data_IF_694577803790
#
_entry.id   IF_694577803790
#
_cell.length_a   1.000
_cell.length_b   1.000
_cell.length_c   1.000
_cell.angle_alpha   90.00
_cell.angle_beta   90.00
_cell.angle_gamma   90.00
#
_symmetry.space_group_name_H-M   'P 1'
#
loop_
_entity.id
_entity.type
_entity.pdbx_description
1 polymer ?
#
# COMPACT_ATOMS: atom_id res chain seq x y z
N UNK A 1 25.08 -31.59 -49.22
CA UNK A 1 24.18 -30.17 -49.38
C UNK A 1 23.30 -30.19 -48.01
N UNK A 2 22.86 -31.11 -47.22
CA UNK A 2 21.91 -31.34 -46.02
C UNK A 2 23.15 -30.49 -44.26
N UNK A 3 24.42 -30.30 -44.25
CA UNK A 3 25.18 -29.59 -42.82
C UNK A 3 24.62 -28.05 -43.14
N UNK A 4 24.89 -27.29 -43.84
CA UNK A 4 24.59 -26.01 -43.84
C UNK A 4 23.32 -25.41 -42.95
N UNK A 5 22.35 -26.03 -43.67
CA UNK A 5 21.51 -25.83 -43.32
C UNK A 5 21.08 -25.68 -41.65
N UNK A 6 21.98 -26.80 -41.13
CA UNK A 6 21.78 -27.34 -39.37
C UNK A 6 22.48 -26.09 -38.84
N UNK A 7 23.51 -25.73 -38.81
CA UNK A 7 24.24 -24.25 -38.49
C UNK A 7 23.63 -22.76 -38.94
N UNK A 8 22.66 -22.85 -39.84
CA UNK A 8 22.00 -21.55 -39.53
C UNK A 8 20.71 -21.82 -38.88
N UNK A 9 20.06 -22.54 -38.57
CA UNK A 9 19.05 -23.19 -37.40
C UNK A 9 19.31 -22.86 -36.09
N UNK A 10 20.34 -23.68 -35.79
CA UNK A 10 20.72 -23.36 -34.38
C UNK A 10 21.12 -21.96 -34.62
N UNK A 11 21.92 -21.06 -34.92
CA UNK A 11 22.20 -19.25 -34.77
C UNK A 11 21.03 -19.16 -34.57
N UNK A 12 20.42 -19.57 -35.06
CA UNK A 12 18.67 -18.68 -34.89
C UNK A 12 18.35 -18.92 -33.62
N UNK A 13 18.00 -20.02 -33.71
CA UNK A 13 17.61 -21.02 -32.15
C UNK A 13 18.27 -20.06 -31.11
N UNK A 14 19.45 -19.95 -30.86
CA UNK A 14 20.50 -19.34 -30.15
C UNK A 14 20.35 -18.33 -30.01
N UNK A 15 19.79 -17.72 -30.96
CA UNK A 15 20.04 -15.88 -30.73
C UNK A 15 18.31 -15.62 -30.47
N UNK A 16 17.79 -16.16 -30.92
CA UNK A 16 16.31 -16.25 -30.12
C UNK A 16 15.94 -16.63 -28.42
N UNK A 17 16.60 -17.47 -28.01
CA UNK A 17 16.84 -17.70 -26.71
C UNK A 17 17.33 -16.67 -26.01
N UNK A 18 18.43 -16.19 -26.12
CA UNK A 18 19.62 -15.08 -25.59
C UNK A 18 18.56 -13.78 -25.46
N UNK A 19 17.81 -13.45 -26.39
CA UNK A 19 16.79 -12.33 -26.44
C UNK A 19 15.82 -12.42 -25.28
N UNK A 20 15.15 -13.40 -25.42
CA UNK A 20 14.33 -14.40 -24.57
C UNK A 20 14.77 -13.72 -23.21
N UNK A 21 15.42 -13.94 -22.89
CA UNK A 21 16.53 -14.62 -21.27
C UNK A 21 16.59 -12.98 -20.81
N UNK A 22 17.53 -11.87 -21.87
CA UNK A 22 17.44 -10.46 -21.83
C UNK A 22 16.14 -10.07 -21.25
N UNK A 23 15.52 -9.79 -21.92
CA UNK A 23 13.61 -9.58 -21.84
C UNK A 23 12.87 -10.13 -20.50
N UNK A 24 13.19 -11.49 -20.16
CA UNK A 24 12.80 -11.68 -18.67
C UNK A 24 13.42 -10.61 -17.62
N UNK A 25 15.26 -11.07 -17.86
CA UNK A 25 15.42 -10.04 -16.45
C UNK A 25 15.24 -8.55 -16.30
N UNK A 26 15.35 -7.53 -17.82
CA UNK A 26 14.65 -6.51 -17.35
C UNK A 26 13.41 -6.07 -16.66
N UNK A 27 12.28 -7.13 -17.07
CA UNK A 27 11.36 -6.77 -16.81
C UNK A 27 11.11 -6.98 -14.92
N UNK A 28 12.26 -8.08 -14.75
CA UNK A 28 12.30 -8.49 -13.59
C UNK A 28 13.06 -7.15 -12.49
N UNK A 29 13.99 -6.67 -12.84
CA UNK A 29 14.88 -5.31 -12.33
C UNK A 29 13.75 -3.98 -12.11
N UNK A 30 12.52 -3.86 -13.46
CA UNK A 30 12.17 -2.76 -13.36
C UNK A 30 10.92 -2.96 -12.03
N UNK A 31 10.40 -4.57 -11.55
CA UNK A 31 9.53 -4.71 -10.76
C UNK A 31 10.20 -4.26 -9.13
N UNK A 32 11.48 -4.64 -9.22
CA UNK A 32 12.10 -4.62 -8.42
C UNK A 32 12.23 -2.81 -7.61
N UNK A 33 12.66 -2.22 -8.44
CA UNK A 33 12.96 -1.14 -8.61
C UNK A 33 11.34 -0.21 -8.06
N UNK A 34 10.29 -0.60 -8.81
CA UNK A 34 9.24 -0.14 -8.10
C UNK A 34 8.50 -0.52 -6.85
N UNK A 35 9.23 -2.11 -6.89
CA UNK A 35 8.55 -2.26 -5.20
C UNK A 35 9.62 -1.36 -4.12
N UNK A 36 10.79 -1.24 -4.49
CA UNK A 36 12.12 -0.24 -3.61
C UNK A 36 11.28 1.40 -2.91
N UNK A 37 10.92 1.68 -4.65
CA UNK A 37 10.54 3.21 -4.41
C UNK A 37 8.99 2.97 -3.86
N UNK A 38 8.18 2.35 -3.91
CA UNK A 38 6.89 2.08 -3.21
C UNK A 38 6.85 1.67 -2.03
N UNK A 39 7.97 0.93 -1.23
CA UNK A 39 8.20 0.65 0.05
C UNK A 39 8.95 1.73 0.76
N UNK A 40 9.72 2.69 -0.17
CA UNK A 40 10.11 3.44 0.88
C UNK A 40 9.33 4.99 0.88
N UNK A 41 8.25 4.67 -0.04
CA UNK A 41 7.32 5.88 0.20
C UNK A 41 6.31 5.13 1.15
N UNK A 42 5.69 4.19 1.36
CA UNK A 42 4.84 3.57 2.42
C UNK A 42 5.81 3.59 3.73
N UNK A 43 7.38 3.64 3.80
CA UNK A 43 7.93 3.95 4.92
C UNK A 43 7.67 5.07 5.20
N UNK A 44 8.27 6.24 4.74
CA UNK A 44 7.91 7.63 4.81
C UNK A 44 6.16 8.46 5.51
N UNK A 45 5.64 7.36 4.59
CA UNK A 45 4.07 7.52 5.31
C UNK A 45 3.98 7.13 6.20
N UNK A 46 4.59 5.90 7.19
CA UNK A 46 4.29 5.58 8.02
C UNK A 46 5.10 6.09 9.42
N UNK A 47 6.30 6.93 9.02
CA UNK A 47 7.25 7.30 10.44
C UNK A 47 6.65 9.10 9.98
N UNK A 48 6.41 10.00 9.40
CA UNK A 48 5.50 10.73 9.35
C UNK A 48 4.65 10.34 9.92
N UNK A 49 3.34 10.02 10.00
CA UNK A 49 2.12 9.90 10.88
C UNK A 49 2.54 9.18 12.13
N UNK A 50 3.69 8.59 12.05
CA UNK A 50 4.08 7.72 13.57
C UNK A 50 4.18 9.42 14.90
N UNK A 51 5.43 9.98 13.68
CA UNK A 51 5.53 11.01 14.97
C UNK A 51 4.87 12.25 15.04
N UNK A 52 3.66 12.37 14.18
CA UNK A 52 2.97 13.30 14.16
C UNK A 52 2.13 12.85 15.42
N UNK A 53 1.98 11.78 15.52
CA UNK A 53 0.88 10.73 16.74
C UNK A 53 1.55 11.00 17.57
N UNK A 54 2.65 11.20 17.67
CA UNK A 54 3.46 11.01 19.00
C UNK A 54 3.67 12.05 19.75
N UNK A 55 4.09 13.08 18.82
CA UNK A 55 4.18 14.59 18.99
C UNK A 55 2.62 14.93 19.86
N UNK A 56 1.60 15.14 18.89
CA UNK A 56 0.43 15.52 19.31
C UNK A 56 -0.67 14.36 20.60
N UNK A 57 -0.04 13.25 20.97
CA UNK A 57 -0.39 12.32 22.13
C UNK A 57 0.63 13.37 23.35
N UNK A 58 1.82 13.60 23.42
CA UNK A 58 2.84 13.79 24.11
C UNK A 58 2.20 15.37 24.37
N UNK A 59 2.02 16.24 23.41
CA UNK A 59 1.99 17.60 23.55
C UNK A 59 0.42 18.26 24.02
N UNK A 60 -0.41 17.48 23.57
CA UNK A 60 -1.81 17.97 24.04
C UNK A 60 -2.88 17.09 24.30
N UNK A 61 -2.24 15.83 23.82
CA UNK A 61 -2.92 14.35 24.59
C UNK A 61 -4.10 13.65 23.89
N UNK A 62 -4.50 12.61 23.84
CA UNK A 62 -4.88 11.67 23.46
C UNK A 62 -6.51 11.91 22.85
N UNK A 63 -6.89 12.95 23.37
CA UNK A 63 -8.16 13.48 22.33
C UNK A 63 -7.70 14.08 21.43
N UNK A 64 -6.63 15.25 21.28
CA UNK A 64 -6.05 15.95 20.60
C UNK A 64 -5.35 15.02 19.18
N UNK A 65 -5.18 14.05 19.87
CA UNK A 65 -4.56 13.43 18.71
C UNK A 65 -5.34 12.86 17.57
N UNK A 66 -6.30 12.98 17.55
CA UNK A 66 -7.42 12.36 17.18
C UNK A 66 -7.67 13.33 15.67
N UNK A 67 -6.79 14.24 15.88
CA UNK A 67 -6.78 15.59 14.68
C UNK A 67 -5.61 14.86 13.55
N UNK A 68 -4.95 14.26 14.13
CA UNK A 68 -4.14 13.82 13.19
C UNK A 68 -4.45 12.59 11.92
N UNK A 69 -5.47 12.02 12.92
CA UNK A 69 -6.10 10.66 12.14
C UNK A 69 -6.93 11.42 11.08
N UNK A 70 -7.79 12.41 11.65
CA UNK A 70 -8.63 13.23 10.49
C UNK A 70 -8.42 14.36 9.88
N UNK A 71 -6.69 14.73 9.82
CA UNK A 71 -6.01 15.82 8.95
C UNK A 71 -4.85 15.61 8.59
N UNK A 72 -4.08 15.62 9.01
CA UNK A 72 -2.62 15.03 9.04
C UNK A 72 -2.37 14.07 8.28
N UNK A 73 -2.85 13.01 8.50
CA UNK A 73 -3.17 11.39 7.85
C UNK A 73 -3.16 11.79 5.99
N UNK A 74 -4.68 12.20 5.68
CA UNK A 74 -4.75 12.37 4.39
C UNK A 74 -3.91 13.63 3.28
N UNK A 75 -3.69 14.74 4.79
CA UNK A 75 -2.74 15.28 4.06
C UNK A 75 -1.32 14.84 3.73
N UNK A 76 -0.55 13.57 4.28
CA UNK A 76 0.58 13.17 4.06
C UNK A 76 0.19 12.01 2.92
N UNK A 77 -0.80 11.42 2.88
CA UNK A 77 -1.15 10.69 1.89
C UNK A 77 -1.28 11.18 -0.01
N UNK A 78 -1.72 12.79 0.39
CA UNK A 78 -2.45 13.98 -0.47
C UNK A 78 -0.78 14.18 -1.45
N UNK A 79 -0.10 14.35 -0.29
CA UNK A 79 1.34 15.38 -0.67
C UNK A 79 2.22 14.10 -1.35
N UNK A 80 2.28 13.01 -0.65
CA UNK A 80 3.31 11.90 -1.29
C UNK A 80 2.28 11.57 -2.45
N UNK A 81 1.34 11.41 -2.78
CA UNK A 81 0.39 11.24 -4.26
C UNK A 81 0.93 11.99 -4.79
N UNK A 82 1.07 13.63 -4.93
CA UNK A 82 1.49 14.36 -5.67
C UNK A 82 3.09 14.45 -5.90
N UNK A 83 3.67 14.43 -5.41
CA UNK A 83 5.53 13.90 -5.26
C UNK A 83 5.55 12.93 -6.34
N UNK A 84 4.91 11.71 -6.10
CA UNK A 84 5.29 10.87 -6.81
C UNK A 84 4.90 10.46 -7.95
N UNK A 85 3.34 10.96 -8.55
CA UNK A 85 2.67 10.92 -9.22
C UNK A 85 1.26 9.88 -9.12
N UNK A 86 1.65 8.84 -7.72
CA UNK A 86 1.44 8.03 -7.20
C UNK A 86 -0.04 8.32 -6.52
N UNK A 87 -0.66 6.81 -6.34
CA UNK A 87 -2.15 7.16 -5.36
C UNK A 87 -1.73 6.33 -4.00
N UNK A 88 -1.28 7.28 -2.94
CA UNK A 88 -1.43 6.74 -1.71
C UNK A 88 -2.44 6.76 -0.93
N UNK A 89 -2.30 5.77 -0.10
CA UNK A 89 -3.85 5.55 0.66
C UNK A 89 -3.54 4.55 1.99
N UNK A 90 -4.49 5.08 2.89
CA UNK A 90 -4.41 4.00 4.32
C UNK A 90 -5.91 3.38 4.00
N UNK A 91 -5.81 1.35 3.90
CA UNK A 91 -7.16 1.25 4.04
C UNK A 91 -6.82 0.33 5.34
N UNK A 92 -8.16 -0.29 5.80
CA UNK A 92 -7.87 -0.62 7.03
C UNK A 92 -8.99 -2.08 6.95
N UNK A 93 -8.55 -2.79 7.78
CA UNK A 93 -9.54 -4.45 8.11
C UNK A 93 -10.33 -4.28 8.33
N UNK A 94 -10.94 -3.04 9.44
CA UNK A 94 -11.96 -2.32 10.00
C UNK A 94 -11.97 -0.94 9.79
N UNK A 95 -13.17 -0.59 8.95
CA UNK A 95 -12.47 0.64 8.80
C UNK A 95 -13.60 1.84 9.53
N UNK A 96 -12.59 3.06 9.64
CA UNK A 96 -12.79 3.97 10.76
C UNK A 96 -13.63 5.11 10.00
N UNK A 97 -12.92 5.57 8.65
CA UNK A 97 -13.58 6.46 7.71
C UNK A 97 -13.80 5.70 6.19
N UNK A 98 -14.80 5.65 5.73
CA UNK A 98 -15.16 4.98 4.80
C UNK A 98 -15.17 5.31 3.41
N UNK A 99 -14.77 6.95 3.64
CA UNK A 99 -14.71 7.55 2.24
C UNK A 99 -12.98 7.49 1.97
N UNK A 100 -11.98 7.02 2.92
CA UNK A 100 -10.65 7.65 2.82
C UNK A 100 -10.12 5.73 3.31
N UNK A 101 -11.03 5.12 3.11
CA UNK A 101 -10.09 4.05 4.26
C UNK A 101 -10.93 2.29 3.96
N UNK A 102 -11.91 2.69 2.78
CA UNK A 102 -12.51 1.32 2.31
C UNK A 102 -11.75 1.12 1.34
N UNK A 103 -11.39 -0.27 1.83
CA UNK A 103 -10.51 -1.35 0.57
C UNK A 103 -11.14 -1.42 -0.47
N UNK A 104 -10.66 -1.70 -1.75
CA UNK A 104 -11.20 -2.43 -3.06
C UNK A 104 -10.75 -3.89 -2.87
N UNK A 105 -10.81 -4.34 -4.02
CA UNK A 105 -11.13 -5.97 -4.30
C UNK A 105 -9.70 -6.34 -4.09
N UNK A 106 -9.08 -5.77 -4.71
CA UNK A 106 -7.76 -6.66 -4.72
C UNK A 106 -6.95 -5.90 -3.47
N UNK A 107 -7.26 -5.19 -2.71
CA UNK A 107 -6.77 -4.46 -1.12
C UNK A 107 -7.33 -5.62 -0.41
N UNK A 108 -8.55 -5.90 -0.22
CA UNK A 108 -9.60 -6.33 0.50
C UNK A 108 -8.81 -8.27 0.25
N UNK A 109 -8.48 -8.50 -1.13
CA UNK A 109 -7.64 -10.16 -1.09
C UNK A 109 -6.11 -9.80 -0.19
N UNK A 110 -5.26 -8.62 -0.55
CA UNK A 110 -4.18 -8.80 0.10
C UNK A 110 -3.75 -8.59 1.75
N UNK A 111 -5.28 -7.76 2.45
CA UNK A 111 -5.60 -8.05 3.95
C UNK A 111 -5.86 -9.13 4.08
N UNK A 112 -6.57 -10.30 3.78
CA UNK A 112 -7.16 -11.46 4.51
C UNK A 112 -5.89 -12.21 4.47
N UNK A 113 -4.71 -11.75 3.29
CA UNK A 113 -3.59 -12.54 3.37
C UNK A 113 -2.84 -12.47 4.24
N UNK A 114 -2.37 -11.26 4.41
CA UNK A 114 -2.31 -10.59 5.66
C UNK A 114 -2.46 -10.65 6.85
N UNK A 115 -3.77 -10.94 7.12
CA UNK A 115 -4.26 -11.82 8.20
C UNK A 115 -4.44 -12.90 8.87
N UNK A 116 -4.42 -13.77 7.36
CA UNK A 116 -3.69 -15.34 8.08
C UNK A 116 -2.58 -15.58 8.73
N UNK A 117 -1.38 -14.39 7.85
CA UNK A 117 0.01 -15.10 7.94
C UNK A 117 -0.11 -14.45 9.62
N UNK A 118 -0.69 -13.31 10.04
CA UNK A 118 -0.45 -12.35 11.31
C UNK A 118 -0.95 -13.50 12.12
N UNK A 119 -2.12 -14.05 11.96
CA UNK A 119 -2.51 -15.13 12.56
C UNK A 119 -2.11 -16.48 13.08
N UNK A 120 -1.12 -16.61 12.35
CA UNK A 120 -0.36 -18.25 12.24
C UNK A 120 1.12 -17.56 12.96
N UNK A 121 1.07 -16.28 13.73
CA UNK A 121 2.18 -15.92 14.27
C UNK A 121 3.49 -15.61 13.27
N UNK A 122 3.27 -15.77 11.89
CA UNK A 122 4.80 -15.35 11.36
C UNK A 122 4.95 -13.69 11.28
N UNK A 123 6.05 -13.41 11.50
CA UNK A 123 6.55 -11.90 11.77
C UNK A 123 6.07 -11.72 10.74
N UNK A 124 5.55 -10.33 10.51
CA UNK A 124 5.05 -9.33 9.79
C UNK A 124 5.52 -8.05 9.35
N UNK A 125 6.72 -7.63 10.27
CA UNK A 125 7.74 -7.07 9.92
C UNK A 125 8.31 -7.04 8.58
N UNK A 126 8.31 -6.25 7.69
CA UNK A 126 9.52 -5.90 6.68
C UNK A 126 8.53 -7.17 5.16
N UNK A 127 7.43 -7.30 5.73
CA UNK A 127 6.27 -7.99 4.77
C UNK A 127 5.76 -6.75 3.54
N UNK A 128 5.76 -7.33 2.39
CA UNK A 128 4.97 -6.37 1.35
C UNK A 128 4.41 -7.07 0.56
N UNK A 129 3.22 -6.49 0.26
CA UNK A 129 3.34 -7.55 -1.19
C UNK A 129 2.73 -6.74 -2.57
N UNK A 130 3.36 -6.75 -3.62
CA UNK A 130 3.35 -6.21 -4.88
C UNK A 130 2.96 -6.99 -6.15
N UNK A 131 2.51 -6.81 -7.33
CA UNK A 131 2.00 -7.16 -7.94
C UNK A 131 1.58 -5.86 -9.35
N UNK A 132 1.73 -6.36 -10.88
CA UNK A 132 0.92 -5.56 -11.99
C UNK A 132 -0.34 -6.28 -12.05
N UNK A 133 -1.25 -5.33 -11.92
CA UNK A 133 -2.48 -5.41 -12.06
C UNK A 133 -3.30 -5.03 -13.19
N UNK A 134 -3.75 -5.48 -14.43
CA UNK A 134 -5.02 -5.24 -15.40
C UNK A 134 -6.24 -4.30 -14.87
N UNK A 135 -6.04 -3.77 -15.04
CA UNK A 135 -7.62 -2.91 -14.89
C UNK A 135 -8.11 -2.16 -16.17
N UNK A 136 -9.68 -2.03 -16.19
CA UNK A 136 -10.24 -1.35 -17.20
C UNK A 136 -9.53 -0.31 -18.14
N UNK A 137 -8.82 0.35 -17.39
CA UNK A 137 -8.41 2.11 -17.53
C UNK A 137 -6.44 1.74 -17.77
N UNK A 138 -6.24 0.42 -17.88
CA UNK A 138 -4.29 0.44 -17.52
C UNK A 138 -3.65 -0.83 -16.70
N UNK A 139 -2.70 -0.66 -17.02
CA UNK A 139 -1.66 -1.32 -16.05
C UNK A 139 -1.28 -0.61 -14.68
N UNK A 140 -1.36 -1.18 -14.04
CA UNK A 140 -1.15 -0.48 -12.55
C UNK A 140 0.48 -1.93 -11.56
N UNK A 141 1.17 -1.22 -11.22
CA UNK A 141 1.85 -1.65 -10.15
C UNK A 141 1.29 -1.08 -8.77
N UNK A 142 1.21 -2.29 -8.37
CA UNK A 142 0.12 -2.22 -6.98
C UNK A 142 0.52 -2.63 -5.76
N UNK A 143 1.10 -2.08 -4.54
CA UNK A 143 1.54 -2.60 -3.22
C UNK A 143 1.15 -1.93 -1.86
N UNK A 144 1.55 -2.95 -1.40
CA UNK A 144 0.59 -3.01 0.07
C UNK A 144 2.15 -3.38 1.04
N UNK A 145 2.27 -2.35 2.23
CA UNK A 145 3.01 -2.37 2.76
C UNK A 145 1.89 -2.91 4.47
N UNK A 146 1.91 -3.79 5.37
CA UNK A 146 1.05 -4.00 6.60
C UNK A 146 1.20 -3.08 7.93
N UNK A 147 0.26 -2.30 8.68
CA UNK A 147 0.22 -1.83 9.52
C UNK A 147 0.00 -2.53 10.91
N UNK A 148 0.36 -3.14 11.37
CA UNK A 148 0.12 -3.83 12.60
C UNK A 148 -0.10 -2.98 14.05
N UNK A 149 -1.18 -3.50 14.75
CA UNK A 149 -1.57 -2.89 16.12
C UNK A 149 -0.59 -2.96 17.04
N UNK A 150 -0.21 -1.82 17.82
CA UNK A 150 0.85 -2.13 18.87
C UNK A 150 0.02 -2.04 20.13
N UNK A 151 0.48 -2.15 21.13
CA UNK A 151 0.30 -1.33 22.61
C UNK A 151 -0.50 0.14 22.95
N UNK A 152 0.24 0.40 22.18
CA UNK A 152 -0.24 2.10 21.84
C UNK A 152 -1.69 2.57 21.47
N UNK A 153 -1.67 1.08 20.07
CA UNK A 153 -3.13 1.73 19.45
C UNK A 153 -4.13 1.72 20.04
N UNK A 154 -3.96 0.74 21.39
CA UNK A 154 -5.11 0.47 22.10
C UNK A 154 -6.16 1.18 22.04
N UNK A 155 -5.93 2.59 22.70
CA UNK A 155 -6.18 3.66 23.28
C UNK A 155 -7.29 4.03 22.04
N UNK A 156 -7.27 3.97 20.88
CA UNK A 156 -8.29 4.47 20.38
C UNK A 156 -8.89 3.56 19.31
N UNK A 157 -8.77 2.20 19.39
CA UNK A 157 -8.60 0.57 18.72
C UNK A 157 -9.12 -0.41 19.57
N UNK A 158 -8.75 -0.24 20.89
CA UNK A 158 -9.07 -1.08 21.35
C UNK A 158 -10.76 -1.54 21.55
N UNK A 159 -11.13 -2.28 22.71
CA UNK A 159 -12.61 -2.53 22.87
C UNK A 159 -13.06 -1.48 23.37
N UNK A 160 -14.68 -1.38 23.24
CA UNK A 160 -14.97 -0.41 23.95
C UNK A 160 -15.19 0.22 25.05
N UNK A 161 -14.72 -0.84 25.84
CA UNK A 161 -14.98 -0.85 27.28
C UNK A 161 -13.21 -0.50 27.96
N UNK A 162 -12.31 -0.36 26.89
CA UNK A 162 -10.83 -0.34 27.33
C UNK A 162 -10.88 1.37 26.58
N UNK A 163 -11.46 1.50 26.13
CA UNK A 163 -11.28 3.28 25.24
C UNK A 163 -11.67 4.20 26.18
N UNK A 164 -11.03 5.53 26.31
CA UNK A 164 -11.21 6.35 27.57
C UNK A 164 -12.75 6.75 27.14
N UNK A 165 -13.48 7.44 27.57
CA UNK A 165 -15.31 8.17 27.59
C UNK A 165 -15.01 9.05 26.51
N UNK A 166 -13.80 10.04 27.21
CA UNK A 166 -13.37 11.56 26.31
C UNK A 166 -12.67 11.10 24.67
N UNK A 167 -11.99 9.89 24.34
CA UNK A 167 -11.59 9.60 23.37
C UNK A 167 -12.70 9.08 22.61
N UNK A 168 -13.84 7.79 23.28
CA UNK A 168 -14.79 7.04 22.68
C UNK A 168 -15.97 8.14 22.09
N UNK A 169 -16.03 9.39 23.00
CA UNK A 169 -16.91 10.81 22.19
C UNK A 169 -16.48 11.24 21.13
N UNK A 170 -15.00 11.74 21.29
CA UNK A 170 -14.34 12.21 20.32
C UNK A 170 -14.44 11.20 18.79
N UNK A 171 -13.96 10.16 19.02
CA UNK A 171 -13.99 9.75 17.74
C UNK A 171 -15.40 9.20 17.43
N UNK A 172 -16.89 9.23 18.10
CA UNK A 172 -18.29 9.14 17.62
C UNK A 172 -18.41 10.71 16.55
N UNK A 173 -17.93 11.55 17.27
CA UNK A 173 -18.14 12.54 16.67
C UNK A 173 -17.70 12.63 15.26
N UNK A 174 -16.25 12.60 15.14
CA UNK A 174 -15.20 12.70 14.26
C UNK A 174 -15.58 11.43 13.13
N UNK A 175 -15.90 10.26 13.79
CA UNK A 175 -16.06 9.36 12.58
C UNK A 175 -17.48 8.65 13.10
N UNK A 176 -18.52 8.89 12.64
CA UNK A 176 -20.18 8.17 12.94
C UNK A 176 -20.37 6.80 12.31
N UNK A 177 -19.37 6.53 11.60
CA UNK A 177 -19.33 5.28 10.78
C UNK A 177 -18.23 4.21 11.14
N UNK A 178 -17.65 4.65 12.26
CA UNK A 178 -16.41 4.15 12.90
C UNK A 178 -16.29 2.85 13.14
N UNK A 179 -15.63 1.84 12.41
CA UNK A 179 -15.81 0.21 13.06
C UNK A 179 -14.45 -0.25 13.41
N UNK A 180 -13.23 0.68 13.64
CA UNK A 180 -11.96 0.66 13.70
C UNK A 180 -11.18 0.50 15.27
N UNK A 181 -12.84 -0.41 16.05
CA UNK A 181 -12.16 -0.48 17.42
C UNK A 181 -12.12 -2.19 17.34
N UNK A 182 -12.01 -2.43 18.74
CA UNK A 182 -11.95 -3.96 19.19
C UNK A 182 -10.66 -4.95 19.09
N UNK A 183 -9.93 -4.12 18.84
CA UNK A 183 -8.25 -4.94 17.96
C UNK A 183 -7.87 -5.49 19.66
N UNK A 184 -6.82 -6.35 19.29
CA UNK A 184 -5.57 -6.72 20.16
C UNK A 184 -4.54 -6.19 19.62
N UNK A 185 -3.58 -6.15 20.22
CA UNK A 185 -1.88 -6.09 20.12
C UNK A 185 -1.46 -7.53 19.22
N UNK A 186 -0.98 -7.25 17.72
CA UNK A 186 -0.45 -7.98 17.19
C UNK A 186 -1.38 -8.53 15.96
N UNK A 187 -2.74 -8.13 16.12
CA UNK A 187 -3.20 -8.23 15.20
C UNK A 187 -3.34 -7.27 13.87
N UNK A 188 -3.83 -7.63 12.60
CA UNK A 188 -3.49 -6.31 11.47
C UNK A 188 -4.88 -5.32 11.50
N UNK A 189 -4.08 -4.15 11.18
CA UNK A 189 -4.76 -2.66 11.65
C UNK A 189 -5.53 -2.34 9.82
N UNK A 190 -4.20 -2.57 8.90
CA UNK A 190 -4.60 -2.21 7.53
C UNK A 190 -3.08 -2.08 6.89
N UNK A 191 -3.20 -1.81 6.01
CA UNK A 191 -1.88 -1.22 5.12
C UNK A 191 -1.73 0.13 4.70
N UNK A 192 -0.65 0.29 4.74
CA UNK A 192 -0.49 1.45 3.15
C UNK A 192 -0.52 0.88 1.87
N UNK A 193 -1.57 1.02 0.70
CA UNK A 193 -1.69 0.81 -0.53
C UNK A 193 -1.15 2.06 -1.32
N UNK A 194 -0.49 1.48 -2.35
CA UNK A 194 0.43 2.34 -2.83
C UNK A 194 -0.02 1.56 -4.64
N UNK A 195 -1.17 2.43 -5.50
CA UNK A 195 -1.17 1.96 -7.13
C UNK A 195 -0.35 3.23 -7.92
N UNK A 196 0.32 2.66 -8.67
CA UNK A 196 1.09 3.61 -9.58
C UNK A 196 0.56 3.19 -11.15
N UNK A 197 0.53 3.76 -11.88
CA UNK A 197 0.30 3.64 -13.19
C UNK A 197 1.45 3.05 -13.97
N UNK A 198 1.63 2.61 -14.98
CA UNK A 198 2.95 2.06 -15.71
C UNK A 198 2.28 2.56 -17.29
N UNK A 199 2.90 2.96 -17.63
CA UNK A 199 3.10 3.58 -19.19
C UNK A 199 2.96 2.20 -19.99
N UNK A 200 1.94 2.10 -20.60
CA UNK A 200 2.27 0.99 -21.52
C UNK A 200 3.71 0.99 -22.71
N UNK A 201 4.37 0.35 -22.73
CA UNK A 201 5.61 0.28 -23.82
C UNK A 201 5.00 0.32 -25.39
N UNK A 202 3.89 0.44 -25.48
CA UNK A 202 3.20 0.99 -27.17
C UNK A 202 2.87 2.11 -26.59
N UNK A 203 3.17 3.35 -26.63
CA UNK A 203 3.32 4.41 -27.15
C UNK A 203 2.04 5.21 -27.30
N UNK A 204 1.31 5.83 -26.91
CA UNK A 204 0.03 6.21 -26.97
C UNK A 204 0.13 7.80 -26.06
N UNK A 205 0.54 8.68 -26.11
CA UNK A 205 0.34 10.11 -25.95
C UNK A 205 -1.22 10.17 -25.94
N UNK A 206 -1.93 10.05 -25.11
CA UNK A 206 -3.57 10.29 -24.81
C UNK A 206 -3.31 12.10 -25.03
N UNK A 207 -3.28 12.98 -26.47
CA UNK A 207 -3.17 13.82 -26.66
C UNK A 207 -3.45 15.00 -26.08
N UNK A 208 -2.67 16.05 -25.49
CA UNK A 208 -2.75 17.08 -25.11
C UNK A 208 -3.77 17.81 -26.38
N UNK A 209 -4.83 17.89 -26.19
CA UNK A 209 -5.74 18.74 -27.23
C UNK A 209 -5.63 20.38 -26.15
N UNK A 210 -4.90 21.21 -26.62
CA UNK A 210 -5.37 22.39 -27.19
C UNK A 210 -6.50 22.62 -27.35
N UNK A 211 -7.30 23.59 -26.04
CA UNK A 211 -8.25 24.84 -25.98
C UNK A 211 -7.88 25.92 -25.46
#
# INVERSE_FOLDING_TARGET
MMTENRWRLMRVLAGIVVVLMIATNVASADQIELAQGASEVATTFLEELGEAMTREMTERGPVEAIIVCTKLAPDIAGRLSREHGWRVTRVGTRVRNPLLGMPDVWEQRVLAEFTERAAKGKTIAGMTHHEIVTEPDGQYFRFMKPIMVQSKCLLCHGSSDQIPESIRLMLKQQYPFDRAIGYKTGELRGAVSIKQPIEDARGGSLGGQDR
#
